data_IF_918207979004
#
_entry.id   IF_918207979004
#
_cell.length_a   1.000
_cell.length_b   1.000
_cell.length_c   1.000
_cell.angle_alpha   90.00
_cell.angle_beta   90.00
_cell.angle_gamma   90.00
#
_symmetry.space_group_name_H-M   'P 1'
#
loop_
_entity.id
_entity.type
_entity.pdbx_description
1 polymer ?
#
# COMPACT_ATOMS: atom_id res chain seq x y z
N UNK A 1 32.42 -36.30 -26.39
CA UNK A 1 30.91 -35.33 -26.45
C UNK A 1 30.14 -35.93 -25.17
N UNK A 2 30.09 -35.39 -24.56
CA UNK A 2 29.11 -35.40 -23.21
C UNK A 2 27.71 -34.99 -23.46
N UNK A 3 26.61 -36.56 -23.37
CA UNK A 3 25.43 -35.84 -23.51
C UNK A 3 24.75 -35.08 -22.00
N UNK A 4 23.73 -34.48 -22.08
CA UNK A 4 23.08 -33.78 -21.34
C UNK A 4 22.44 -34.81 -20.45
N UNK A 5 22.35 -34.94 -19.00
CA UNK A 5 21.42 -35.48 -18.16
C UNK A 5 20.31 -35.00 -17.62
N UNK A 6 19.28 -35.57 -17.82
CA UNK A 6 17.63 -34.94 -17.41
C UNK A 6 17.58 -35.15 -16.39
N UNK A 7 16.93 -34.52 -15.59
CA UNK A 7 16.74 -34.48 -14.17
C UNK A 7 15.07 -34.98 -13.87
N UNK A 8 14.77 -36.11 -13.54
CA UNK A 8 13.37 -36.49 -13.04
C UNK A 8 12.81 -35.92 -12.05
N UNK A 9 11.89 -34.85 -11.80
CA UNK A 9 11.54 -34.48 -10.74
C UNK A 9 10.52 -35.55 -10.62
N UNK A 10 11.07 -35.94 -8.83
CA UNK A 10 10.34 -36.79 -7.95
C UNK A 10 9.21 -35.63 -7.52
N UNK A 11 7.91 -36.21 -7.73
CA UNK A 11 6.75 -35.70 -6.91
C UNK A 11 6.38 -35.64 -5.19
N UNK A 12 6.24 -33.99 -4.69
CA UNK A 12 6.36 -34.23 -3.57
C UNK A 12 5.61 -34.76 -2.64
N UNK A 13 5.74 -35.47 -1.39
CA UNK A 13 4.87 -36.26 -0.50
C UNK A 13 4.03 -35.29 -0.24
N UNK A 14 2.51 -35.71 -0.36
CA UNK A 14 1.04 -35.46 0.33
C UNK A 14 1.12 -35.64 1.84
N UNK A 15 1.00 -34.72 2.98
CA UNK A 15 1.20 -35.25 4.20
C UNK A 15 -0.14 -36.22 4.96
N UNK A 16 -0.04 -37.64 5.04
CA UNK A 16 -0.90 -38.67 5.40
C UNK A 16 -1.85 -37.68 6.29
N UNK A 17 -3.25 -38.05 6.42
CA UNK A 17 -4.18 -37.51 6.92
C UNK A 17 -4.10 -38.32 8.41
N UNK A 18 -2.87 -38.90 8.78
CA UNK A 18 -3.30 -39.65 9.96
C UNK A 18 -2.11 -38.75 11.31
N UNK A 19 -1.41 -37.88 10.85
CA UNK A 19 -0.82 -36.84 11.10
C UNK A 19 -2.02 -35.53 11.80
N UNK A 20 -2.93 -35.26 11.23
CA UNK A 20 -3.67 -34.49 11.82
C UNK A 20 -4.58 -35.46 13.56
N UNK A 21 -5.10 -36.30 12.82
CA UNK A 21 -5.64 -37.03 13.88
C UNK A 21 -4.80 -36.92 15.11
N UNK A 22 -3.64 -37.42 15.11
CA UNK A 22 -2.90 -37.52 16.30
C UNK A 22 -2.53 -35.81 17.05
N UNK A 23 -2.71 -34.91 16.44
CA UNK A 23 -2.80 -33.89 16.95
C UNK A 23 -3.97 -33.34 17.24
N UNK A 24 -5.07 -34.03 17.00
CA UNK A 24 -6.86 -33.28 17.55
C UNK A 24 -6.71 -34.22 18.90
N UNK A 25 -6.18 -35.35 19.11
CA UNK A 25 -6.54 -36.10 20.56
C UNK A 25 -5.36 -35.67 21.06
N UNK A 26 -4.23 -35.51 21.63
CA UNK A 26 -3.31 -34.66 22.36
C UNK A 26 -3.89 -33.50 22.90
N UNK A 27 -4.76 -32.61 22.11
CA UNK A 27 -5.33 -31.65 22.74
C UNK A 27 -6.67 -31.62 23.60
N UNK A 28 -7.62 -32.48 23.09
CA UNK A 28 -8.59 -33.04 23.71
C UNK A 28 -7.86 -33.62 25.68
N UNK A 29 -6.88 -34.30 25.43
CA UNK A 29 -6.31 -34.34 26.99
C UNK A 29 -5.44 -33.32 28.16
N UNK A 30 -4.97 -32.74 27.31
CA UNK A 30 -5.05 -31.31 27.80
C UNK A 30 -5.96 -30.43 28.59
N UNK A 31 -7.27 -30.47 27.90
CA UNK A 31 -7.80 -29.69 28.63
C UNK A 31 -8.78 -30.02 29.50
N UNK A 32 -9.20 -31.61 29.39
CA UNK A 32 -9.55 -32.27 30.60
C UNK A 32 -9.02 -32.09 32.11
N UNK A 33 -7.93 -32.02 32.04
CA UNK A 33 -6.55 -32.33 33.37
C UNK A 33 -6.74 -30.41 34.07
N UNK A 34 -7.55 -29.47 33.23
CA UNK A 34 -7.74 -28.19 33.52
C UNK A 34 -8.88 -27.48 34.49
N UNK A 35 -9.86 -28.64 34.38
CA UNK A 35 -11.07 -28.31 35.17
C UNK A 35 -11.73 -28.55 35.92
N UNK A 36 -10.80 -29.68 36.96
CA UNK A 36 -11.50 -29.55 38.80
C UNK A 36 -10.47 -29.22 39.58
N UNK A 37 -10.26 -28.23 39.49
CA UNK A 37 -9.88 -27.37 41.00
C UNK A 37 -10.16 -25.70 41.13
N UNK A 38 -11.20 -25.48 41.27
CA UNK A 38 -11.53 -24.27 42.45
C UNK A 38 -12.82 -24.50 42.78
N UNK A 39 -13.24 -24.98 43.79
CA UNK A 39 -14.22 -24.51 44.84
C UNK A 39 -13.70 -23.94 46.28
N UNK A 40 -14.82 -22.83 46.47
CA UNK A 40 -14.81 -22.53 48.07
C UNK A 40 -13.65 -22.07 48.95
N UNK A 41 -13.58 -20.44 48.83
CA UNK A 41 -13.18 -19.90 50.10
C UNK A 41 -14.11 -18.33 50.40
N UNK A 42 -15.19 -18.75 51.19
CA UNK A 42 -15.89 -17.63 52.02
C UNK A 42 -15.42 -16.95 53.02
N UNK A 43 -15.49 -15.98 53.05
CA UNK A 43 -15.52 -14.94 54.78
C UNK A 43 -16.13 -13.67 54.59
N UNK A 44 -17.09 -13.28 55.38
CA UNK A 44 -17.91 -11.91 55.21
C UNK A 44 -16.99 -10.96 55.81
N UNK A 45 -17.39 -9.42 55.76
CA UNK A 45 -18.14 -8.52 56.68
C UNK A 45 -17.04 -7.11 56.66
N UNK A 46 -17.74 -6.41 56.63
CA UNK A 46 -17.70 -4.88 57.06
C UNK A 46 -17.07 -3.44 56.19
N UNK A 47 -17.67 -2.44 55.90
CA UNK A 47 -16.77 -1.09 56.39
C UNK A 47 -17.72 -0.36 55.07
N UNK A 48 -18.27 0.72 55.59
CA UNK A 48 -19.31 1.86 55.23
C UNK A 48 -17.75 3.05 54.90
N UNK A 49 -17.74 3.38 53.90
CA UNK A 49 -17.06 4.56 53.87
C UNK A 49 -17.19 5.44 52.42
N UNK A 50 -18.59 6.11 52.34
CA UNK A 50 -18.89 6.65 51.04
C UNK A 50 -17.79 8.24 51.03
N UNK A 51 -16.70 7.59 50.33
CA UNK A 51 -16.22 9.51 49.97
C UNK A 51 -16.81 9.49 48.20
N UNK A 52 -16.56 10.90 48.53
CA UNK A 52 -17.24 11.32 47.29
C UNK A 52 -15.64 11.65 46.73
N UNK A 53 -15.71 10.97 45.31
CA UNK A 53 -14.43 11.70 44.34
C UNK A 53 -15.04 11.88 42.51
N UNK A 54 -15.73 12.13 41.60
CA UNK A 54 -15.90 11.80 40.55
C UNK A 54 -15.03 11.77 39.90
N UNK A 55 -14.45 10.93 38.93
CA UNK A 55 -13.56 10.41 37.92
C UNK A 55 -14.17 9.87 36.75
N UNK A 56 -15.15 10.50 35.91
CA UNK A 56 -15.78 9.95 34.74
C UNK A 56 -14.82 10.68 33.66
N UNK A 57 -13.05 9.81 32.98
CA UNK A 57 -13.15 10.23 31.86
C UNK A 57 -14.34 9.71 31.02
N UNK A 58 -15.33 9.55 30.39
CA UNK A 58 -15.87 9.23 29.32
C UNK A 58 -15.32 9.08 28.03
N UNK A 59 -14.28 8.14 27.77
CA UNK A 59 -14.26 8.28 26.42
C UNK A 59 -15.30 7.85 25.37
N UNK A 60 -15.90 8.91 24.82
CA UNK A 60 -17.43 8.93 24.46
C UNK A 60 -16.27 8.27 22.69
N UNK A 61 -16.48 6.92 22.64
CA UNK A 61 -16.09 6.17 21.34
C UNK A 61 -17.50 6.38 20.29
N UNK A 62 -17.35 7.79 19.84
CA UNK A 62 -18.34 8.11 18.57
C UNK A 62 -18.15 6.98 17.48
N UNK A 63 -19.12 6.57 17.40
CA UNK A 63 -19.30 5.61 16.31
C UNK A 63 -19.85 6.88 15.02
N UNK A 64 -19.25 7.12 14.34
CA UNK A 64 -19.61 7.96 13.30
C UNK A 64 -19.88 7.08 12.54
N UNK A 65 -20.47 6.37 11.96
CA UNK A 65 -21.06 5.60 10.79
C UNK A 65 -21.03 6.54 9.54
N UNK A 66 -20.35 7.53 8.76
CA UNK A 66 -20.28 7.99 7.66
C UNK A 66 -20.51 6.91 6.82
N UNK A 67 -22.07 6.81 6.35
CA UNK A 67 -22.62 6.35 5.36
C UNK A 67 -22.11 7.36 3.74
N UNK A 68 -21.04 7.06 3.78
CA UNK A 68 -20.38 7.92 2.38
C UNK A 68 -21.70 7.28 1.01
N UNK A 69 -22.69 7.64 0.86
CA UNK A 69 -23.69 7.19 -0.04
C UNK A 69 -22.95 8.25 -1.72
N UNK A 70 -22.03 7.52 -1.99
CA UNK A 70 -21.34 8.62 -3.06
C UNK A 70 -22.41 8.21 -4.06
N UNK A 71 -23.36 9.05 -4.69
CA UNK A 71 -24.48 9.49 -5.36
C UNK A 71 -23.54 9.94 -6.92
N UNK A 72 -23.39 9.07 -7.35
CA UNK A 72 -22.64 9.38 -8.62
C UNK A 72 -23.47 8.96 -9.55
N UNK A 73 -24.60 10.08 -10.01
CA UNK A 73 -25.61 9.78 -10.68
C UNK A 73 -25.05 10.46 -12.17
N UNK A 74 -24.49 10.18 -13.26
CA UNK A 74 -23.92 10.48 -14.78
C UNK A 74 -23.23 9.66 -15.56
N UNK A 75 -24.93 9.34 -16.22
CA UNK A 75 -24.16 8.33 -17.36
C UNK A 75 -23.37 9.19 -18.59
N UNK A 76 -22.28 8.45 -18.82
CA UNK A 76 -22.05 9.15 -20.66
C UNK A 76 -21.98 7.71 -21.24
N UNK A 77 -22.68 7.11 -21.85
CA UNK A 77 -22.50 6.21 -22.86
C UNK A 77 -21.83 7.13 -24.24
N UNK A 78 -21.33 6.66 -24.79
CA UNK A 78 -20.98 6.98 -25.99
C UNK A 78 -20.34 5.52 -26.73
N UNK A 79 -21.22 5.04 -27.39
CA UNK A 79 -20.34 4.56 -28.80
C UNK A 79 -19.93 5.41 -29.94
N UNK A 80 -18.68 4.97 -30.53
CA UNK A 80 -18.11 5.16 -32.05
C UNK A 80 -17.16 4.19 -32.05
N UNK A 81 -17.90 3.59 -32.88
CA UNK A 81 -17.10 2.94 -33.84
C UNK A 81 -16.60 3.89 -34.55
N UNK A 82 -14.88 3.48 -35.21
CA UNK A 82 -14.25 3.62 -36.47
C UNK A 82 -13.13 3.80 -36.69
N UNK A 83 -12.35 3.05 -37.61
CA UNK A 83 -11.20 3.15 -39.12
C UNK A 83 -9.94 3.42 -38.54
N UNK A 84 -9.29 2.50 -38.31
CA UNK A 84 -8.23 2.62 -40.03
C UNK A 84 -7.86 3.50 -40.04
N UNK A 85 -5.76 3.34 -39.90
CA UNK A 85 -4.60 3.41 -40.96
C UNK A 85 -3.66 2.96 -40.18
N UNK A 86 -2.81 2.17 -40.35
CA UNK A 86 -1.29 2.22 -40.91
C UNK A 86 -0.80 2.95 -42.21
N UNK A 87 -0.11 3.84 -42.25
CA UNK A 87 0.77 4.07 -43.28
C UNK A 87 2.14 3.11 -43.10
N UNK A 88 2.04 2.01 -44.21
CA UNK A 88 3.44 2.14 -44.88
C UNK A 88 3.27 2.76 -46.12
N UNK A 89 4.83 3.27 -45.55
CA UNK A 89 6.23 4.34 -46.54
C UNK A 89 7.24 3.73 -46.48
N UNK A 90 7.96 2.75 -46.79
CA UNK A 90 8.65 3.15 -47.91
C UNK A 90 10.20 3.92 -48.40
N UNK A 91 11.00 2.85 -48.35
CA UNK A 91 12.76 3.24 -49.65
C UNK A 91 12.67 4.67 -49.39
N UNK A 92 13.80 4.92 -48.50
CA UNK A 92 14.71 6.00 -49.50
C UNK A 92 16.36 5.51 -49.18
N UNK A 93 16.55 5.12 -50.53
CA UNK A 93 17.81 4.65 -50.95
C UNK A 93 18.72 6.28 -51.14
N UNK A 94 19.95 6.63 -50.69
CA UNK A 94 20.84 7.64 -51.01
C UNK A 94 22.25 7.32 -50.79
N UNK A 95 22.87 7.33 -51.73
CA UNK A 95 24.19 7.17 -52.09
C UNK A 95 25.27 8.16 -51.27
N UNK A 96 26.62 7.33 -51.15
CA UNK A 96 27.75 8.28 -51.02
C UNK A 96 29.17 7.47 -51.09
N UNK A 97 30.20 7.57 -51.52
CA UNK A 97 31.04 6.93 -52.56
C UNK A 97 32.20 6.71 -51.42
N UNK A 98 33.52 6.19 -52.75
CA UNK A 98 34.33 5.51 -52.24
C UNK A 98 35.84 6.30 -51.67
N UNK A 99 36.20 4.78 -51.29
CA UNK A 99 37.76 5.68 -50.51
C UNK A 99 38.53 4.11 -51.49
N UNK A 100 39.42 4.24 -52.07
CA UNK A 100 40.65 3.57 -52.77
C UNK A 100 41.65 3.31 -51.83
N UNK A 101 42.17 2.26 -51.22
CA UNK A 101 42.76 1.34 -51.71
C UNK A 101 44.12 1.29 -51.50
N UNK A 102 44.49 0.03 -50.64
CA UNK A 102 45.70 -0.17 -50.25
C UNK A 102 45.88 -1.91 -50.09
N UNK A 103 46.24 -2.81 -50.94
CA UNK A 103 47.13 -3.88 -51.86
C UNK A 103 47.22 -4.53 -50.39
N UNK A 104 46.73 -5.90 -49.89
CA UNK A 104 47.73 -6.94 -49.49
C UNK A 104 46.85 -7.98 -50.05
N UNK A 105 48.67 -8.97 -50.98
CA UNK A 105 48.17 -10.37 -51.73
C UNK A 105 47.90 -11.32 -50.77
N UNK A 106 46.61 -12.45 -50.97
CA UNK A 106 47.15 -13.50 -50.64
C UNK A 106 46.72 -14.41 -49.57
N UNK A 107 45.41 -15.12 -50.08
CA UNK A 107 45.46 -16.59 -49.98
C UNK A 107 44.38 -17.05 -49.56
N UNK A 108 43.41 -18.12 -50.44
CA UNK A 108 42.63 -18.90 -50.55
C UNK A 108 40.96 -18.97 -49.97
N UNK A 109 40.91 -18.74 -51.09
CA UNK A 109 39.29 -19.54 -51.80
C UNK A 109 38.76 -20.88 -50.98
N UNK A 110 37.15 -20.81 -50.82
CA UNK A 110 36.81 -21.66 -50.50
C UNK A 110 35.91 -22.08 -48.97
N UNK A 111 34.87 -21.19 -48.98
CA UNK A 111 33.98 -21.68 -48.12
C UNK A 111 32.94 -20.54 -48.54
N UNK A 112 31.84 -20.67 -49.88
CA UNK A 112 30.50 -20.42 -49.71
C UNK A 112 29.68 -20.88 -49.05
N UNK A 113 29.58 -20.92 -47.82
CA UNK A 113 28.64 -21.52 -46.73
C UNK A 113 27.81 -20.66 -46.66
N UNK A 114 26.44 -20.37 -47.14
CA UNK A 114 25.04 -20.22 -47.30
C UNK A 114 24.77 -19.69 -45.90
N UNK A 115 25.07 -18.68 -45.14
CA UNK A 115 24.83 -17.90 -43.96
C UNK A 115 23.49 -18.13 -43.60
N UNK A 116 22.77 -18.82 -43.16
CA UNK A 116 21.15 -18.71 -42.80
C UNK A 116 21.05 -17.29 -41.88
N UNK A 117 20.24 -16.87 -42.17
CA UNK A 117 20.05 -15.31 -41.16
C UNK A 117 19.85 -15.89 -39.56
N UNK A 118 21.39 -15.80 -38.69
CA UNK A 118 20.55 -16.40 -37.56
C UNK A 118 19.56 -15.84 -36.63
N UNK A 119 18.87 -16.19 -36.25
CA UNK A 119 17.53 -16.00 -35.72
C UNK A 119 17.87 -14.81 -34.54
N UNK A 120 17.29 -14.21 -34.62
CA UNK A 120 17.61 -12.91 -33.69
C UNK A 120 17.35 -13.42 -32.41
N UNK A 121 18.55 -13.18 -31.56
CA UNK A 121 18.92 -13.78 -30.21
C UNK A 121 18.11 -13.31 -29.17
N UNK A 122 17.27 -14.13 -28.57
CA UNK A 122 16.07 -13.64 -28.22
C UNK A 122 16.99 -13.07 -26.45
N UNK A 123 17.72 -13.56 -26.13
CA UNK A 123 18.72 -12.70 -24.96
C UNK A 123 19.11 -10.92 -25.54
N UNK A 124 18.91 -10.51 -26.55
CA UNK A 124 19.32 -9.03 -26.63
C UNK A 124 18.18 -8.47 -25.89
N UNK A 125 18.09 -8.48 -24.88
CA UNK A 125 17.16 -7.75 -23.60
C UNK A 125 17.24 -6.15 -24.02
N UNK A 126 16.53 -5.71 -25.12
CA UNK A 126 16.57 -4.40 -25.11
C UNK A 126 16.25 -3.91 -23.84
N UNK A 127 17.86 -3.33 -23.33
CA UNK A 127 17.74 -2.13 -22.38
C UNK A 127 17.05 -1.36 -21.84
N UNK A 128 16.24 -0.82 -21.18
CA UNK A 128 15.13 -0.43 -21.05
C UNK A 128 15.80 0.71 -20.61
N UNK A 129 15.51 2.58 -21.57
CA UNK A 129 15.82 3.28 -21.38
C UNK A 129 15.91 3.70 -19.51
N UNK A 130 17.22 3.95 -19.43
CA UNK A 130 17.27 4.66 -18.10
C UNK A 130 16.35 5.58 -17.69
N UNK A 131 15.09 5.04 -16.38
CA UNK A 131 14.52 6.17 -16.07
C UNK A 131 15.35 7.49 -15.53
N UNK A 132 14.84 8.92 -16.42
CA UNK A 132 15.13 9.68 -16.07
C UNK A 132 14.82 10.92 -14.91
N UNK A 133 14.22 10.28 -14.19
CA UNK A 133 13.06 10.90 -13.14
C UNK A 133 13.12 10.67 -11.85
N UNK A 134 15.10 10.90 -11.10
CA UNK A 134 14.88 10.25 -10.58
C UNK A 134 15.00 11.27 -9.33
N UNK A 135 14.52 12.92 -9.64
CA UNK A 135 14.49 14.34 -8.89
C UNK A 135 13.04 14.44 -8.38
N UNK A 136 11.93 13.95 -9.34
CA UNK A 136 10.69 14.18 -8.95
C UNK A 136 9.87 13.04 -8.09
N UNK A 137 10.63 11.97 -7.40
CA UNK A 137 10.08 10.89 -6.52
C UNK A 137 10.71 10.83 -4.89
N UNK A 138 10.68 11.60 -4.16
CA UNK A 138 10.99 11.48 -3.01
C UNK A 138 10.68 10.90 -2.04
N UNK A 139 9.69 9.91 -2.54
CA UNK A 139 8.96 8.72 -1.23
C UNK A 139 9.31 7.36 -2.20
N UNK A 140 10.37 7.80 -3.18
CA UNK A 140 10.76 6.30 -4.14
C UNK A 140 9.58 5.20 -4.35
N UNK A 141 8.38 6.30 -4.65
CA UNK A 141 7.12 5.72 -5.58
C UNK A 141 7.72 4.44 -6.23
N UNK A 142 6.56 3.23 -6.50
CA UNK A 142 7.06 2.63 -8.06
C UNK A 142 6.79 3.35 -9.35
N UNK A 143 7.25 4.24 -10.35
CA UNK A 143 7.21 5.01 -11.20
C UNK A 143 7.22 4.19 -12.48
N UNK A 144 6.10 4.29 -13.27
CA UNK A 144 5.33 5.51 -13.63
C UNK A 144 3.98 4.56 -12.67
N UNK A 145 3.39 5.89 -12.05
CA UNK A 145 1.90 5.75 -11.46
C UNK A 145 1.06 6.39 -12.42
N UNK A 146 -0.13 5.37 -12.83
CA UNK A 146 -1.11 5.92 -13.33
C UNK A 146 -2.04 7.10 -13.23
N UNK A 147 -2.29 7.63 -14.00
CA UNK A 147 -2.97 8.62 -13.61
C UNK A 147 -4.39 8.72 -12.89
N UNK A 148 -5.25 7.52 -12.79
CA UNK A 148 -6.02 7.36 -11.93
C UNK A 148 -5.48 6.62 -10.64
N UNK A 149 -4.23 6.28 -10.46
CA UNK A 149 -3.57 6.33 -9.12
C UNK A 149 -3.30 7.54 -8.65
N UNK A 150 -2.74 8.51 -8.95
CA UNK A 150 -2.42 9.85 -8.51
C UNK A 150 -3.46 10.63 -8.60
N UNK A 151 -4.44 10.58 -9.06
CA UNK A 151 -5.81 11.21 -9.09
C UNK A 151 -6.57 10.51 -7.36
N UNK A 152 -6.57 9.86 -7.40
CA UNK A 152 -6.70 9.07 -6.31
C UNK A 152 -6.11 8.83 -5.06
N UNK A 153 -4.63 9.50 -5.02
CA UNK A 153 -3.68 9.59 -4.03
C UNK A 153 -4.38 11.16 -3.51
N UNK A 154 -3.92 12.17 -4.25
CA UNK A 154 -4.94 13.17 -4.16
C UNK A 154 -5.68 14.06 -3.98
N UNK A 155 -6.24 13.35 -4.26
CA UNK A 155 -8.31 13.68 -3.98
C UNK A 155 -9.24 13.37 -2.94
N UNK A 156 -9.17 11.68 -2.72
CA UNK A 156 -9.75 11.17 -1.98
C UNK A 156 -8.43 11.06 -0.45
N UNK A 157 -7.61 10.68 -0.99
CA UNK A 157 -7.13 9.99 -0.23
C UNK A 157 -5.81 11.45 1.02
N UNK A 158 -5.69 12.88 0.01
CA UNK A 158 -5.18 13.84 0.54
C UNK A 158 -5.73 14.95 0.48
N UNK A 159 -6.41 15.14 0.08
CA UNK A 159 -7.72 16.73 0.11
C UNK A 159 -8.92 16.10 0.95
N UNK A 160 -9.78 15.61 0.46
CA UNK A 160 -10.44 14.77 0.99
C UNK A 160 -10.52 14.36 2.88
N UNK A 161 -9.28 13.44 2.98
CA UNK A 161 -9.25 12.65 4.45
C UNK A 161 -8.61 14.24 5.15
N UNK A 162 -8.07 15.23 4.51
CA UNK A 162 -7.37 16.12 5.29
C UNK A 162 -8.87 17.11 5.80
N UNK A 163 -9.63 17.53 4.96
CA UNK A 163 -11.04 18.03 5.27
C UNK A 163 -11.81 17.80 6.36
N UNK A 164 -12.02 16.10 6.35
CA UNK A 164 -12.20 15.57 7.06
C UNK A 164 -11.97 15.60 8.73
N UNK A 165 -10.37 14.99 8.30
CA UNK A 165 -10.06 15.26 9.63
C UNK A 165 -9.52 16.49 10.59
N UNK A 166 -9.45 17.65 9.53
CA UNK A 166 -9.50 19.11 10.03
C UNK A 166 -11.28 19.38 10.37
N UNK A 167 -11.95 18.87 10.26
CA UNK A 167 -13.60 19.01 10.53
C UNK A 167 -13.72 18.33 11.60
N UNK A 168 -13.26 17.09 12.17
CA UNK A 168 -13.37 16.41 13.02
C UNK A 168 -12.38 16.60 14.39
N UNK A 169 -11.51 17.58 14.29
CA UNK A 169 -11.15 18.37 14.97
C UNK A 169 -11.31 19.23 15.68
N UNK A 170 -12.00 20.16 14.99
CA UNK A 170 -12.09 21.73 15.32
C UNK A 170 -13.50 21.34 16.03
N UNK A 171 -14.41 20.18 15.33
CA UNK A 171 -15.70 19.92 16.22
C UNK A 171 -15.65 19.43 17.67
N UNK A 172 -14.36 18.47 17.97
CA UNK A 172 -13.93 18.30 19.38
C UNK A 172 -13.56 19.41 19.83
N UNK A 173 -12.94 19.95 19.13
CA UNK A 173 -12.02 21.31 19.80
C UNK A 173 -13.16 22.32 20.50
N UNK A 174 -14.49 22.61 19.64
CA UNK A 174 -15.56 23.56 19.60
C UNK A 174 -16.20 22.91 21.17
N UNK A 175 -16.58 21.52 20.83
CA UNK A 175 -16.91 20.76 22.49
C UNK A 175 -16.10 20.84 23.63
N UNK A 176 -15.19 20.81 23.65
CA UNK A 176 -14.12 21.05 24.56
C UNK A 176 -13.69 22.50 25.39
N UNK A 177 -13.39 23.38 24.31
CA UNK A 177 -12.88 24.43 24.74
C UNK A 177 -13.87 25.58 25.05
N UNK A 178 -15.26 25.84 24.27
CA UNK A 178 -16.12 26.48 24.08
C UNK A 178 -16.53 26.82 25.78
N UNK A 179 -17.03 26.05 26.64
CA UNK A 179 -17.36 26.33 28.35
C UNK A 179 -16.30 26.53 28.99
N UNK A 180 -14.79 26.62 28.64
CA UNK A 180 -13.42 26.67 29.93
C UNK A 180 -13.14 27.92 30.10
N UNK A 181 -12.91 28.37 31.16
CA UNK A 181 -12.39 29.80 31.23
C UNK A 181 -10.78 29.81 31.21
N UNK A 182 -10.27 29.07 31.18
CA UNK A 182 -8.59 28.60 31.25
C UNK A 182 -8.22 28.07 29.87
N UNK A 183 -7.82 28.48 29.44
CA UNK A 183 -7.03 27.74 27.74
C UNK A 183 -5.78 28.15 27.89
N UNK A 184 -4.49 27.60 27.93
CA UNK A 184 -3.11 27.55 27.80
C UNK A 184 -2.52 26.42 27.12
N UNK A 185 -1.83 26.76 26.61
CA UNK A 185 -0.70 26.64 25.67
C UNK A 185 0.06 24.94 26.66
N UNK A 186 0.38 25.46 27.94
CA UNK A 186 1.44 24.63 28.17
C UNK A 186 1.31 23.99 29.88
N UNK A 187 0.47 24.82 30.25
CA UNK A 187 -0.06 24.54 31.71
C UNK A 187 -1.26 23.39 31.93
N UNK A 188 -0.33 22.32 32.35
CA UNK A 188 -0.56 20.75 32.03
C UNK A 188 -2.01 20.87 33.69
N UNK A 189 -2.07 21.57 34.60
CA UNK A 189 -3.13 21.47 35.39
C UNK A 189 -4.30 22.50 34.82
N UNK A 190 -4.43 22.43 33.68
CA UNK A 190 -5.40 23.03 33.13
C UNK A 190 -5.41 22.41 31.43
N UNK A 191 -6.47 22.60 30.59
CA UNK A 191 -6.86 22.33 29.59
C UNK A 191 -5.30 22.66 28.57
N UNK A 192 -4.78 21.96 28.12
CA UNK A 192 -3.29 22.65 27.47
C UNK A 192 -3.92 21.83 26.09
N UNK A 193 -3.72 22.76 24.71
CA UNK A 193 -3.55 22.52 23.70
C UNK A 193 -2.47 21.67 23.00
N UNK A 194 -1.60 21.72 23.62
CA UNK A 194 -0.14 21.29 23.47
C UNK A 194 -0.34 19.55 23.85
N UNK A 195 -0.75 19.19 24.77
CA UNK A 195 -1.43 18.38 24.99
C UNK A 195 -2.50 17.66 24.30
N UNK A 196 -3.16 18.33 24.05
CA UNK A 196 -4.54 17.44 23.35
C UNK A 196 -4.07 17.54 21.73
N UNK A 197 -3.05 18.47 20.96
CA UNK A 197 -2.26 18.13 19.99
C UNK A 197 -1.34 16.87 20.03
N UNK A 198 -0.48 16.57 20.76
CA UNK A 198 -0.08 15.27 20.93
C UNK A 198 -0.54 14.01 21.02
N UNK A 199 -1.73 14.31 22.03
CA UNK A 199 -2.67 13.01 22.19
C UNK A 199 -3.44 13.01 20.40
N UNK A 200 -3.95 14.09 19.65
CA UNK A 200 -4.63 13.79 18.44
C UNK A 200 -3.68 12.84 17.19
N UNK A 201 -2.42 13.33 17.46
CA UNK A 201 -1.22 12.72 16.43
C UNK A 201 -1.61 11.76 16.35
N UNK A 202 -1.42 10.99 17.79
CA UNK A 202 -1.62 9.23 17.77
C UNK A 202 -3.09 9.03 17.63
N UNK A 203 -4.00 9.65 18.49
CA UNK A 203 -5.01 8.70 18.29
C UNK A 203 -5.56 8.97 16.58
N UNK A 204 -5.70 9.86 16.38
CA UNK A 204 -6.28 10.58 14.82
C UNK A 204 -5.14 9.10 13.77
N UNK A 205 -4.21 9.57 14.19
CA UNK A 205 -3.09 8.57 13.77
C UNK A 205 -3.49 6.99 13.18
N UNK A 206 -3.61 6.22 13.86
CA UNK A 206 -4.31 5.14 14.18
C UNK A 206 -5.03 4.98 13.86
N UNK A 207 -6.44 5.76 14.03
CA UNK A 207 -7.77 5.77 13.26
C UNK A 207 -7.50 5.72 11.89
N UNK A 208 -7.02 6.37 11.81
CA UNK A 208 -6.26 7.01 9.71
C UNK A 208 -5.93 5.96 9.49
N UNK A 209 -4.77 5.58 10.01
CA UNK A 209 -4.21 4.04 9.38
C UNK A 209 -5.47 3.14 9.25
N UNK A 210 -5.95 2.72 10.02
CA UNK A 210 -6.94 1.87 10.14
C UNK A 210 -7.87 2.02 9.36
N UNK A 211 -8.50 3.01 9.30
CA UNK A 211 -9.56 3.21 8.32
C UNK A 211 -9.46 3.41 6.72
N UNK A 212 -8.03 4.25 6.77
CA UNK A 212 -7.88 4.64 5.19
C UNK A 212 -6.87 2.84 4.62
N UNK A 213 -6.27 2.00 5.17
CA UNK A 213 -5.86 0.99 4.50
C UNK A 213 -6.84 -0.08 4.03
N UNK A 214 -8.21 -0.03 5.48
CA UNK A 214 -8.95 -1.19 4.72
C UNK A 214 -9.65 -0.62 3.70
N UNK A 215 -10.33 0.88 3.48
CA UNK A 215 -10.60 1.08 2.31
C UNK A 215 -9.84 1.07 0.71
N UNK A 216 -8.56 1.34 1.18
CA UNK A 216 -7.36 1.20 0.03
C UNK A 216 -7.74 -0.51 -0.29
N UNK A 217 -7.34 -1.63 0.52
CA UNK A 217 -7.88 -2.69 0.17
C UNK A 217 -9.31 -3.09 -0.39
N UNK A 218 -10.33 -2.81 0.21
CA UNK A 218 -11.38 -2.44 -0.51
C UNK A 218 -11.49 -2.15 -1.79
N UNK A 219 -10.90 -1.31 -1.84
CA UNK A 219 -10.88 -0.50 -3.48
C UNK A 219 -10.22 -1.39 -4.59
N UNK A 220 -9.12 -2.01 -4.21
CA UNK A 220 -8.51 -2.89 -4.89
C UNK A 220 -8.71 -4.23 -4.86
N UNK A 221 -9.76 -4.67 -4.00
CA UNK A 221 -10.52 -6.03 -4.07
C UNK A 221 -11.81 -5.57 -4.98
N UNK A 222 -12.42 -4.27 -5.40
CA UNK A 222 -12.93 -4.07 -6.57
C UNK A 222 -12.74 -3.31 -7.27
N UNK A 223 -11.16 -3.87 -8.07
CA UNK A 223 -11.10 -3.22 -8.99
C UNK A 223 -11.38 -2.00 -9.32
N UNK A 224 -11.10 -1.27 -8.79
CA UNK A 224 -11.21 0.35 -8.74
C UNK A 224 -9.94 0.92 -8.19
N UNK A 225 -9.03 0.51 -8.07
CA UNK A 225 -7.69 1.19 -7.76
C UNK A 225 -6.65 -0.08 -8.07
N UNK A 226 -5.55 0.00 -9.39
CA UNK A 226 -4.27 -1.08 -9.27
C UNK A 226 -3.65 -0.97 -8.47
N UNK A 227 -2.85 -1.90 -7.64
CA UNK A 227 -1.96 -2.10 -6.63
C UNK A 227 -0.64 -1.46 -7.43
N UNK A 228 0.33 -1.20 -6.57
CA UNK A 228 2.04 -0.44 -7.05
C UNK A 228 2.22 -1.84 -7.82
N UNK A 229 2.91 -1.44 -8.85
CA UNK A 229 3.80 -2.96 -9.71
C UNK A 229 4.88 -3.18 -8.51
N UNK A 230 5.28 -2.42 -7.65
CA UNK A 230 6.56 -3.32 -6.58
C UNK A 230 5.70 -2.99 -5.30
N UNK A 231 6.64 -3.45 -4.56
CA UNK A 231 6.45 -3.70 -3.19
C UNK A 231 6.61 -2.35 -2.35
N UNK A 232 6.13 -1.37 -1.64
CA UNK A 232 5.96 -0.07 -1.05
C UNK A 232 5.74 -0.24 0.17
N UNK A 233 6.81 0.58 1.03
CA UNK A 233 8.02 0.48 0.96
C UNK A 233 8.87 -0.64 0.62
N UNK A 234 9.83 -0.80 -0.38
CA UNK A 234 10.56 -1.85 -1.17
C UNK A 234 11.79 -2.20 0.48
N UNK A 235 11.69 -3.26 0.88
CA UNK A 235 12.48 -3.73 1.56
C UNK A 235 13.46 -4.59 0.82
N UNK A 236 13.46 -5.11 -0.34
CA UNK A 236 13.63 -6.05 -1.31
C UNK A 236 15.20 -5.71 -1.91
N UNK A 237 15.45 -4.66 -2.03
CA UNK A 237 16.88 -4.18 -2.75
C UNK A 237 17.61 -4.25 -1.64
N UNK A 238 18.29 -5.69 -2.04
CA UNK A 238 19.31 -6.56 -1.21
C UNK A 238 20.68 -5.53 -0.94
N UNK A 239 21.57 -5.11 -0.04
CA UNK A 239 22.13 -4.06 0.00
C UNK A 239 23.42 -4.95 -1.21
N UNK A 240 23.44 -6.04 -1.60
CA UNK A 240 24.04 -6.83 -2.57
C UNK A 240 23.49 -6.91 -3.85
N UNK A 241 22.35 -6.36 -4.03
CA UNK A 241 21.96 -6.06 -5.48
C UNK A 241 22.76 -5.00 -5.76
N UNK A 242 23.30 -4.70 -6.53
CA UNK A 242 24.33 -3.56 -7.60
C UNK A 242 23.09 -2.94 -8.14
N UNK A 243 22.38 -1.69 -7.59
CA UNK A 243 22.06 -1.07 -8.28
C UNK A 243 22.07 -1.04 -9.58
N UNK A 244 21.72 -1.30 -11.25
CA UNK A 244 21.74 -1.31 -12.16
C UNK A 244 22.15 -0.31 -12.59
N UNK A 245 21.91 1.36 -11.71
CA UNK A 245 23.22 2.16 -12.13
C UNK A 245 24.47 2.28 -11.40
N UNK A 246 24.79 1.54 -12.10
CA UNK A 246 26.45 2.19 -12.35
C UNK A 246 26.43 3.29 -12.75
N UNK A 247 26.05 4.23 -12.06
CA UNK A 247 25.93 5.66 -12.61
C UNK A 247 27.11 6.43 -11.22
N UNK A 248 27.92 7.00 -11.96
CA UNK A 248 29.30 7.54 -11.34
C UNK A 248 28.93 8.18 -10.13
N UNK A 249 29.73 7.97 -8.89
CA UNK A 249 29.52 7.98 -7.69
C UNK A 249 29.58 9.23 -7.19
N UNK A 250 29.79 10.26 -8.35
CA UNK A 250 29.96 11.72 -7.69
C UNK A 250 29.31 13.04 -8.25
N UNK A 251 28.32 12.87 -8.60
CA UNK A 251 27.43 13.94 -8.76
C UNK A 251 25.76 14.54 -8.81
N UNK A 252 25.47 13.15 -7.53
CA UNK A 252 23.80 14.00 -6.87
C UNK A 252 23.65 13.35 -5.48
N UNK A 253 24.14 14.65 -4.71
CA UNK A 253 23.98 14.36 -3.25
C UNK A 253 22.52 13.63 -2.70
N UNK A 254 21.76 13.95 -3.65
CA UNK A 254 20.27 13.65 -2.92
C UNK A 254 19.84 11.72 -2.88
N UNK A 255 20.92 11.74 -4.16
CA UNK A 255 20.61 9.83 -3.92
C UNK A 255 21.54 9.40 -2.53
N UNK A 256 22.71 10.20 -2.17
CA UNK A 256 23.39 9.56 -0.68
C UNK A 256 22.17 9.34 0.63
N UNK A 257 21.23 10.19 0.73
CA UNK A 257 20.50 9.94 1.77
C UNK A 257 19.64 8.74 1.55
N UNK A 258 18.72 8.79 0.48
CA UNK A 258 17.90 7.41 -0.17
C UNK A 258 18.90 6.14 0.04
N UNK A 259 20.13 6.27 0.07
CA UNK A 259 20.68 4.48 -0.17
C UNK A 259 21.21 4.84 1.41
N UNK A 260 21.32 6.04 2.08
CA UNK A 260 21.83 5.69 3.39
C UNK A 260 20.42 5.55 4.38
N UNK A 261 19.49 5.81 4.12
CA UNK A 261 18.12 5.53 4.92
C UNK A 261 17.70 3.86 4.50
N UNK A 262 17.83 3.46 3.13
CA UNK A 262 18.05 1.61 2.90
C UNK A 262 18.70 0.88 3.03
N UNK A 263 19.93 1.32 3.28
CA UNK A 263 21.06 0.38 3.63
C UNK A 263 21.02 0.29 5.17
N UNK A 264 20.44 1.15 6.20
CA UNK A 264 20.56 0.84 7.37
C UNK A 264 19.63 -0.70 7.87
N UNK A 265 20.19 -1.67 8.50
CA UNK A 265 19.83 -2.72 8.24
C UNK A 265 18.34 -2.85 9.60
N UNK A 266 18.69 -1.91 10.33
CA UNK A 266 17.89 -1.68 11.57
C UNK A 266 16.58 -0.95 11.12
N UNK A 267 16.66 0.15 9.97
CA UNK A 267 15.16 0.74 9.44
C UNK A 267 14.11 -0.39 8.34
N UNK A 268 14.98 -0.84 7.19
CA UNK A 268 14.58 -1.91 7.11
C UNK A 268 13.58 -3.38 7.64
N UNK A 269 14.39 -3.70 9.11
CA UNK A 269 13.60 -4.48 10.01
C UNK A 269 12.51 -3.55 10.62
N UNK A 270 12.20 -2.56 10.53
CA UNK A 270 11.35 -1.51 10.85
C UNK A 270 10.02 -1.20 9.80
N UNK A 271 10.30 -0.89 8.46
CA UNK A 271 9.63 -0.63 7.45
C UNK A 271 9.14 -2.40 6.79
N UNK A 272 9.60 -3.71 7.09
CA UNK A 272 9.23 -4.79 7.45
C UNK A 272 7.60 -4.95 7.68
N UNK A 273 7.71 -4.03 9.23
CA UNK A 273 6.14 -4.48 9.07
C UNK A 273 5.20 -3.52 8.78
N UNK A 274 5.20 -2.86 7.89
CA UNK A 274 4.30 -2.20 7.28
C UNK A 274 3.98 -3.15 5.51
N UNK A 275 4.54 -3.97 5.49
CA UNK A 275 4.65 -4.71 4.36
C UNK A 275 3.29 -6.35 4.59
N UNK A 276 3.12 -6.55 5.64
CA UNK A 276 2.12 -7.44 5.91
C UNK A 276 0.68 -6.91 5.43
N UNK A 277 0.11 -7.08 4.47
CA UNK A 277 -1.22 -6.70 3.23
C UNK A 277 -2.39 -7.44 4.04
N UNK A 278 -2.29 -8.53 4.11
CA UNK A 278 -3.25 -9.74 4.28
C UNK A 278 -4.03 -9.41 5.90
N UNK A 279 -3.10 -9.20 6.74
CA UNK A 279 -3.68 -8.55 7.82
C UNK A 279 -3.95 -7.43 7.94
N UNK A 280 -4.15 -6.58 6.93
CA UNK A 280 -4.90 -4.70 7.12
C UNK A 280 -6.16 -4.53 6.29
N UNK A 281 -6.51 -5.63 5.80
CA UNK A 281 -7.70 -6.18 5.20
C UNK A 281 -9.06 -6.54 5.94
N UNK A 282 -9.63 -5.31 6.78
CA UNK A 282 -10.09 -5.45 7.48
C UNK A 282 -12.00 -5.48 7.27
N UNK A 283 -11.73 -5.43 6.07
CA UNK A 283 -13.67 -5.34 5.69
C UNK A 283 -13.79 -6.42 4.39
N UNK A 284 -12.96 -7.65 5.07
CA UNK A 284 -13.35 -8.59 4.00
C UNK A 284 -14.46 -9.28 4.36
N UNK A 285 -15.73 -10.10 3.71
CA UNK A 285 -16.68 -10.94 4.47
C UNK A 285 -16.61 -11.65 4.62
N UNK A 286 -16.92 -12.62 6.05
CA UNK A 286 -17.28 -14.26 6.11
C UNK A 286 -15.78 -14.26 6.99
N UNK A 287 -14.91 -13.59 7.35
CA UNK A 287 -13.62 -14.01 8.47
C UNK A 287 -14.60 -14.04 9.94
N UNK A 288 -14.08 -14.91 10.63
CA UNK A 288 -14.12 -15.01 12.17
C UNK A 288 -13.76 -14.10 12.63
N UNK A 289 -14.75 -14.07 13.74
CA UNK A 289 -14.25 -12.41 14.56
C UNK A 289 -12.93 -12.98 15.49
N UNK A 290 -12.54 -14.11 15.80
CA UNK A 290 -11.03 -14.05 16.70
C UNK A 290 -10.09 -13.95 15.60
N UNK A 291 -10.13 -13.93 14.24
CA UNK A 291 -9.08 -13.79 13.16
C UNK A 291 -9.20 -12.44 12.98
N UNK A 292 -10.67 -11.63 12.78
CA UNK A 292 -10.78 -10.09 12.59
C UNK A 292 -10.04 -9.42 13.66
N UNK A 293 -10.61 -9.88 15.05
CA UNK A 293 -9.94 -8.94 15.87
C UNK A 293 -8.32 -8.81 15.96
N UNK A 294 -7.54 -10.07 15.91
CA UNK A 294 -6.57 -10.43 15.65
C UNK A 294 -5.48 -9.56 14.38
N UNK A 295 -6.68 -9.16 13.41
CA UNK A 295 -6.46 -8.26 12.04
C UNK A 295 -5.94 -6.84 12.54
N UNK A 296 -7.11 -5.93 13.36
CA UNK A 296 -7.38 -5.26 13.93
C UNK A 296 -6.59 -5.21 15.15
N UNK A 297 -5.90 -5.86 15.71
CA UNK A 297 -5.00 -5.31 16.77
C UNK A 297 -3.35 -5.02 16.37
N UNK A 298 -3.51 -5.80 15.25
CA UNK A 298 -2.11 -5.66 14.33
C UNK A 298 -2.35 -4.37 13.56
N UNK A 299 -2.90 -3.95 13.15
CA UNK A 299 -2.97 -2.78 12.00
C UNK A 299 -3.25 -1.71 13.42
N UNK A 300 -3.63 -1.40 14.22
CA UNK A 300 -3.81 -0.72 15.42
C UNK A 300 -2.83 -0.28 15.49
N UNK A 301 -1.47 -1.47 16.07
CA UNK A 301 -0.15 -1.64 16.32
C UNK A 301 0.65 -0.93 15.07
N UNK A 302 0.42 -1.63 13.53
CA UNK A 302 0.91 -0.89 12.81
C UNK A 302 0.93 0.90 13.42
N UNK A 303 -0.15 1.06 12.83
CA UNK A 303 -0.88 2.57 12.88
C UNK A 303 -0.57 3.50 14.28
N UNK A 304 0.10 2.61 15.16
CA UNK A 304 0.48 3.08 16.65
C UNK A 304 1.92 3.65 16.07
N UNK A 305 2.62 2.55 15.89
CA UNK A 305 4.46 2.56 15.72
C UNK A 305 4.02 4.03 14.96
N UNK A 306 3.56 4.28 13.15
CA UNK A 306 3.53 5.09 12.23
C UNK A 306 3.15 6.61 13.34
N UNK A 307 2.23 6.53 13.91
CA UNK A 307 1.76 7.64 14.46
C UNK A 307 2.99 8.58 15.49
N UNK A 308 3.56 7.07 16.03
CA UNK A 308 4.56 7.88 17.22
C UNK A 308 6.09 7.98 16.28
N UNK A 309 6.52 7.75 15.06
CA UNK A 309 7.29 8.55 14.30
C UNK A 309 6.65 9.83 13.63
N UNK A 310 5.22 9.99 13.35
CA UNK A 310 4.98 10.95 13.01
C UNK A 310 5.02 12.05 14.08
N UNK A 311 4.50 12.07 15.60
CA UNK A 311 4.52 12.61 16.72
C UNK A 311 6.15 13.23 16.72
N UNK A 312 7.14 12.36 16.97
CA UNK A 312 8.33 13.07 16.89
C UNK A 312 8.37 13.98 16.00
N UNK A 313 8.35 13.76 14.78
CA UNK A 313 8.17 14.91 13.47
C UNK A 313 7.21 16.24 13.88
N UNK A 314 6.02 15.84 13.46
CA UNK A 314 4.88 16.88 13.29
C UNK A 314 5.00 17.82 15.35
N UNK A 315 4.50 17.09 16.07
CA UNK A 315 4.45 18.11 17.82
C UNK A 315 5.40 18.71 17.75
N UNK A 316 6.51 18.53 17.38
CA UNK A 316 7.81 19.60 18.16
C UNK A 316 7.75 20.74 16.74
N UNK A 317 7.28 20.42 16.06
CA UNK A 317 6.88 21.11 14.57
C UNK A 317 6.20 22.41 14.99
N UNK A 318 4.91 21.82 15.38
CA UNK A 318 3.91 22.63 16.01
C UNK A 318 3.76 23.14 16.95
N UNK A 319 4.67 22.53 18.22
CA UNK A 319 4.70 23.69 19.18
C UNK A 319 5.35 24.75 18.88
N UNK A 320 6.74 24.52 18.36
CA UNK A 320 7.78 25.59 17.77
C UNK A 320 6.87 26.80 17.16
N UNK A 321 6.00 26.75 16.51
CA UNK A 321 4.44 26.96 15.95
C UNK A 321 4.29 28.25 16.92
N UNK A 322 3.22 27.37 17.82
CA UNK A 322 2.29 28.07 18.43
C UNK A 322 2.90 28.55 20.01
N UNK A 323 3.93 27.86 20.55
CA UNK A 323 4.32 28.36 21.78
C UNK A 323 4.62 29.72 21.51
N UNK A 324 5.54 30.79 20.43
CA UNK A 324 6.34 32.05 20.57
C UNK A 324 5.20 32.84 20.77
N UNK A 325 3.93 32.33 20.12
CA UNK A 325 2.48 33.34 19.66
C UNK A 325 1.72 33.46 20.81
N UNK A 326 1.58 32.28 21.26
CA UNK A 326 0.55 31.89 22.56
C UNK A 326 0.79 31.89 23.74
N UNK A 327 2.37 31.52 23.82
CA UNK A 327 2.90 31.09 25.33
C UNK A 327 2.38 32.14 26.24
N UNK A 328 1.63 31.73 27.53
CA UNK A 328 1.48 32.54 28.37
C UNK A 328 0.15 33.52 28.14
N UNK A 329 -0.31 33.57 27.36
CA UNK A 329 -1.65 33.81 26.90
C UNK A 329 -3.02 33.16 27.68
N UNK A 330 -3.98 33.15 27.48
CA UNK A 330 -5.41 32.84 27.86
C UNK A 330 -6.06 32.90 26.80
N UNK A 331 -6.37 31.68 26.32
CA UNK A 331 -6.78 31.54 24.67
C UNK A 331 -8.72 31.42 25.15
N UNK A 332 -8.92 31.35 26.41
CA UNK A 332 -10.10 31.15 26.95
C UNK A 332 -11.54 32.00 25.81
N UNK A 333 -12.64 31.51 25.74
CA UNK A 333 -13.82 32.44 25.32
C UNK A 333 -13.49 33.18 23.52
N UNK A 334 -12.53 32.75 23.03
CA UNK A 334 -12.01 32.83 21.51
C UNK A 334 -12.14 31.81 20.61
N UNK A 335 -11.66 31.79 19.50
CA UNK A 335 -12.11 31.19 18.87
C UNK A 335 -10.58 30.34 17.98
N UNK A 336 -9.67 30.99 18.93
CA UNK A 336 -8.27 30.44 18.30
C UNK A 336 -7.88 28.99 18.74
N UNK A 337 -8.53 28.08 19.75
CA UNK A 337 -7.36 27.01 20.30
C UNK A 337 -8.76 26.30 19.21
N UNK A 338 -9.54 26.36 18.70
CA UNK A 338 -10.33 25.95 17.59
C UNK A 338 -9.80 25.82 16.49
N UNK A 339 -9.57 27.16 15.66
CA UNK A 339 -8.82 27.40 14.65
C UNK A 339 -7.28 26.45 14.71
N UNK A 340 -6.66 26.74 15.74
CA UNK A 340 -5.27 25.51 15.95
C UNK A 340 -5.49 24.60 15.81
N UNK A 341 -6.48 23.77 16.40
CA UNK A 341 -7.07 22.38 16.05
C UNK A 341 -7.64 22.27 14.42
N UNK A 342 -8.43 22.90 14.00
CA UNK A 342 -8.61 22.72 12.74
C UNK A 342 -7.08 22.64 11.52
N UNK A 343 -6.40 23.83 11.64
CA UNK A 343 -5.13 23.44 10.75
C UNK A 343 -4.23 22.87 10.58
N UNK A 344 -4.14 22.55 12.15
CA UNK A 344 -3.25 21.07 12.70
C UNK A 344 -3.75 20.05 12.35
N UNK A 345 -4.91 19.40 12.25
CA UNK A 345 -5.78 18.22 11.95
C UNK A 345 -5.90 18.28 10.50
N UNK A 346 -5.99 19.02 9.59
CA UNK A 346 -6.06 19.24 7.86
C UNK A 346 -4.36 19.19 7.62
N UNK A 347 -3.26 19.85 7.98
CA UNK A 347 -2.42 20.00 7.59
C UNK A 347 -1.69 17.83 7.94
N UNK A 348 -1.90 17.69 9.43
CA UNK A 348 -1.60 16.59 9.76
C UNK A 348 -2.04 15.84 8.61
N UNK A 349 -3.36 15.65 8.20
CA UNK A 349 -4.07 14.50 7.79
C UNK A 349 -3.68 14.47 6.10
N UNK A 350 -3.25 15.94 5.73
CA UNK A 350 -2.77 16.19 4.38
C UNK A 350 -1.60 15.07 4.34
N UNK A 351 -0.33 15.36 5.30
CA UNK A 351 0.79 14.44 4.94
C UNK A 351 0.25 13.09 4.87
N UNK A 352 -0.24 12.73 6.21
CA UNK A 352 0.08 11.49 7.00
C UNK A 352 -1.08 10.75 5.35
N UNK A 353 -1.83 10.81 5.55
CA UNK A 353 -3.38 9.76 4.41
C UNK A 353 -2.06 9.27 3.50
N UNK A 354 -1.87 10.35 2.57
CA UNK A 354 -1.03 9.44 1.34
C UNK A 354 -0.45 9.16 1.48
N UNK A 355 0.68 8.89 2.56
CA UNK A 355 2.13 7.64 3.13
C UNK A 355 0.81 6.54 3.30
N UNK A 356 -0.10 6.35 4.20
CA UNK A 356 -0.82 5.52 3.88
C UNK A 356 -1.20 4.84 3.16
N UNK A 357 -2.12 5.90 2.35
CA UNK A 357 -2.50 4.82 1.06
C UNK A 357 -1.53 4.15 0.33
N UNK A 358 -0.23 4.84 0.07
CA UNK A 358 1.15 4.22 -0.29
C UNK A 358 1.43 2.96 0.14
N UNK A 359 1.41 2.82 1.62
CA UNK A 359 1.85 1.63 2.32
C UNK A 359 0.80 0.90 1.89
N UNK A 360 -0.50 1.08 1.88
CA UNK A 360 -1.76 -0.13 1.71
C UNK A 360 -1.83 -0.34 0.14
N UNK A 361 -1.64 0.47 -0.97
CA UNK A 361 -1.11 0.13 -2.42
C UNK A 361 0.13 -0.41 -2.83
N UNK A 362 1.31 -0.29 -1.47
CA UNK A 362 2.19 -1.17 -1.97
C UNK A 362 2.56 -2.20 -1.09
N UNK A 363 1.45 -2.82 -0.63
CA UNK A 363 1.47 -3.90 0.71
C UNK A 363 1.92 -5.30 0.14
N UNK A 364 2.61 -6.39 0.09
CA UNK A 364 3.18 -6.91 -0.57
C UNK A 364 2.20 -7.99 -1.52
N UNK A 365 1.07 -8.59 -0.76
CA UNK A 365 0.19 -9.05 -1.18
C UNK A 365 -0.71 -8.49 -2.42
N UNK A 366 -0.66 -7.33 -1.84
CA UNK A 366 -1.67 -6.97 -3.39
C UNK A 366 -0.81 -7.11 -4.20
N UNK A 367 0.37 -6.27 -4.41
CA UNK A 367 1.62 -6.73 -5.66
C UNK A 367 1.46 -8.17 -5.71
N UNK A 368 1.81 -8.75 -5.42
CA UNK A 368 1.63 -10.54 -5.66
C UNK A 368 0.94 -10.77 -6.31
N UNK A 369 -0.74 -10.52 -5.61
CA UNK A 369 -1.79 -10.96 -6.34
C UNK A 369 -2.22 -10.59 -7.77
N UNK A 370 -2.07 -9.10 -7.70
CA UNK A 370 -1.52 -8.31 -9.24
C UNK A 370 -0.67 -9.04 -9.93
N UNK A 371 0.22 -9.00 -9.89
CA UNK A 371 1.24 -9.85 -10.70
C UNK A 371 0.76 -11.16 -11.18
N UNK A 372 -0.07 -12.00 -10.39
CA UNK A 372 -0.58 -13.41 -10.50
C UNK A 372 -1.00 -13.50 -11.58
N UNK A 373 -1.93 -12.51 -11.15
CA UNK A 373 -3.26 -12.16 -12.25
C UNK A 373 -2.77 -11.67 -13.56
N UNK A 374 -2.27 -10.36 -14.01
CA UNK A 374 -1.27 -10.24 -14.88
C UNK A 374 -0.81 -11.60 -15.79
N UNK A 375 0.12 -12.41 -14.92
CA UNK A 375 0.67 -13.36 -15.64
C UNK A 375 -0.32 -14.53 -16.07
N UNK A 376 -1.73 -14.89 -15.21
CA UNK A 376 -2.69 -15.57 -15.70
C UNK A 376 -3.21 -14.90 -17.00
N UNK A 377 -3.37 -13.79 -17.34
CA UNK A 377 -4.08 -13.08 -18.49
C UNK A 377 -3.29 -13.20 -19.85
N UNK A 378 -1.48 -12.81 -19.39
CA UNK A 378 -0.62 -13.07 -19.93
C UNK A 378 -0.65 -14.60 -20.65
N UNK A 379 -0.74 -15.78 -20.03
CA UNK A 379 -0.73 -17.01 -20.44
C UNK A 379 -2.04 -17.19 -21.08
N UNK A 380 -3.24 -17.08 -20.64
CA UNK A 380 -4.27 -16.77 -21.29
C UNK A 380 -4.38 -16.85 -22.76
N UNK A 381 -3.86 -15.18 -23.19
CA UNK A 381 -3.75 -14.67 -24.52
C UNK A 381 -1.84 -15.61 -25.22
N UNK A 382 -1.45 -16.01 -24.80
CA UNK A 382 -0.45 -16.82 -25.88
C UNK A 382 -1.00 -17.96 -26.15
N UNK A 383 -1.70 -18.36 -25.06
CA UNK A 383 -2.60 -20.17 -25.36
C UNK A 383 -3.54 -19.90 -26.30
N UNK A 384 -4.59 -18.69 -26.15
CA UNK A 384 -5.40 -18.53 -27.58
C UNK A 384 -4.33 -18.10 -28.95
N UNK A 385 -3.70 -17.27 -28.26
CA UNK A 385 -2.89 -17.27 -30.18
C UNK A 385 -2.41 -18.48 -30.53
N UNK A 386 -1.61 -19.38 -29.95
CA UNK A 386 -1.15 -21.00 -30.09
C UNK A 386 -1.98 -21.67 -30.66
N UNK A 387 -3.24 -21.62 -30.25
CA UNK A 387 -4.29 -22.71 -30.74
C UNK A 387 -5.60 -21.62 -31.06
N UNK A 388 -5.03 -21.31 -32.14
CA UNK A 388 -6.41 -19.90 -33.07
C UNK A 388 -7.28 -20.92 -33.53
N UNK A 389 -7.18 -22.20 -33.67
CA UNK A 389 -8.64 -23.43 -34.24
C UNK A 389 -9.07 -23.62 -33.18
N UNK A 390 -8.86 -23.54 -31.95
CA UNK A 390 -10.13 -23.44 -30.89
C UNK A 390 -11.13 -22.29 -30.56
N UNK A 391 -10.37 -21.33 -30.63
CA UNK A 391 -11.09 -20.02 -30.90
C UNK A 391 -11.84 -19.80 -31.68
N UNK A 392 -12.00 -20.16 -32.64
CA UNK A 392 -13.09 -19.73 -34.41
C UNK A 392 -14.05 -20.68 -33.83
N UNK A 393 -13.92 -21.84 -33.25
CA UNK A 393 -14.90 -22.94 -33.12
C UNK A 393 -16.17 -22.02 -31.81
N UNK A 394 -15.33 -22.01 -30.84
CA UNK A 394 -16.08 -21.26 -29.16
C UNK A 394 -16.43 -19.58 -29.94
N UNK A 395 -15.88 -19.22 -30.84
CA UNK A 395 -17.09 -18.02 -30.97
C UNK A 395 -18.10 -18.47 -31.93
N UNK A 396 -17.81 -19.17 -32.95
CA UNK A 396 -18.91 -19.64 -34.01
C UNK A 396 -19.83 -20.16 -33.35
N UNK A 397 -20.15 -21.10 -32.19
CA UNK A 397 -20.99 -21.07 -30.98
C UNK A 397 -21.48 -20.29 -29.95
N UNK A 398 -20.99 -18.83 -29.74
CA UNK A 398 -21.58 -18.38 -28.86
C UNK A 398 -22.58 -17.19 -29.63
N UNK A 399 -22.88 -16.86 -30.64
CA UNK A 399 -24.26 -16.56 -30.99
C UNK A 399 -25.35 -17.15 -30.96
N UNK A 400 -25.11 -18.50 -31.19
CA UNK A 400 -26.17 -19.63 -30.95
C UNK A 400 -26.53 -20.09 -29.34
N UNK A 401 -25.47 -19.36 -28.47
CA UNK A 401 -26.06 -19.77 -27.23
C UNK A 401 -26.97 -18.20 -26.57
N UNK A 402 -26.95 -17.44 -27.38
CA UNK A 402 -27.08 -16.14 -27.07
C UNK A 402 -28.83 -15.47 -26.83
N UNK A 403 -29.74 -16.83 -27.59
CA UNK A 403 -31.20 -16.88 -28.11
C UNK A 403 -31.95 -17.72 -27.76
N UNK A 404 -31.26 -18.13 -26.26
CA UNK A 404 -32.39 -19.51 -25.03
C UNK A 404 -33.18 -17.93 -23.91
N UNK A 405 -33.66 -17.52 -24.30
CA UNK A 405 -34.94 -16.87 -23.62
C UNK A 405 -34.55 -17.42 -21.89
N UNK A 406 -34.03 -16.47 -20.72
CA UNK A 406 -33.84 -16.82 -19.91
C UNK A 406 -35.46 -16.99 -19.19
N UNK A 407 -35.78 -17.72 -18.88
CA UNK A 407 -37.48 -17.65 -18.36
C UNK A 407 -37.33 -16.97 -17.05
N UNK A 408 -37.75 -16.56 -16.23
CA UNK A 408 -38.37 -15.90 -15.34
C UNK A 408 -38.48 -16.69 -14.29
#
# INVERSE_FOLDING_TARGET
>A
MNAPRYYTLLPWPTPSTQLWREMDQAKLETDEQAGTQHSRMTTDDTGATTGTTTTAAATTLATVTVSVTATVAGGFSSSADDDDRQPASSLARLHQPGTIGTEIPGRNSHSSEKRTPRPPNPNRSTRSPAPSFALMNPLALPVPLTTRQLLYLWLPQTIGAAILDGGINFGIACAMYRSQNNITVWDINHNTIAGDCAVTVFIQGILSFVIASSFVHADIRNGMITPFSRTWPDTTLSPNEPFPIQEPLSTRPRGAIYRAFHQRPSLRRWLRIFQGSHSNDLLVRGVPAKVWFKRLGRTIWQGAVLSAVFFLVWWPITIAIIAPIWGGRNMAHTWVPQIIKLVFAFVFGFFQNPIIACIALGAEDSVRTHNLQVHEQQVRQVEKAANPRQTTETERYRPAMSYYPQTA
#
